data_IF_566330292274
#
_entry.id   IF_566330292274
#
_cell.length_a   1.000
_cell.length_b   1.000
_cell.length_c   1.000
_cell.angle_alpha   90.00
_cell.angle_beta   90.00
_cell.angle_gamma   90.00
#
_symmetry.space_group_name_H-M   'P 1'
#
loop_
_entity.id
_entity.type
_entity.pdbx_description
1 polymer ?
#
# COMPACT_ATOMS: atom_id res chain seq x y z
N UNK A 1 35.39 19.23 -31.49
CA UNK A 1 35.55 18.35 -32.15
C UNK A 1 35.39 17.25 -30.53
N UNK A 2 35.87 17.29 -30.11
CA UNK A 2 36.44 15.80 -29.05
C UNK A 2 35.28 15.75 -27.88
N UNK A 3 34.34 16.75 -27.95
CA UNK A 3 32.79 16.57 -26.80
C UNK A 3 31.91 15.33 -27.54
N UNK A 4 31.60 15.30 -28.69
CA UNK A 4 31.17 14.38 -29.50
C UNK A 4 30.95 12.96 -29.50
N UNK A 5 32.60 13.14 -29.80
CA UNK A 5 33.18 11.08 -29.75
C UNK A 5 33.41 10.90 -28.59
N UNK A 6 33.07 11.28 -27.60
CA UNK A 6 33.30 10.43 -25.94
C UNK A 6 31.76 10.31 -25.63
N UNK A 7 30.22 11.92 -26.08
CA UNK A 7 29.29 11.40 -25.75
C UNK A 7 28.77 10.06 -26.30
N UNK A 8 29.10 9.62 -27.81
CA UNK A 8 28.94 8.57 -28.22
C UNK A 8 29.30 7.12 -28.05
N UNK A 9 30.44 7.32 -27.60
CA UNK A 9 31.09 6.32 -26.83
C UNK A 9 30.66 5.57 -25.66
N UNK A 10 29.68 6.69 -24.79
CA UNK A 10 29.69 6.27 -23.45
C UNK A 10 28.10 6.27 -23.68
N UNK A 11 27.31 6.66 -24.55
CA UNK A 11 25.73 5.85 -25.15
C UNK A 11 25.92 4.32 -25.57
N UNK A 12 26.81 3.95 -26.80
CA UNK A 12 27.06 2.86 -27.08
C UNK A 12 27.56 2.23 -26.31
N UNK A 13 28.29 2.43 -24.85
CA UNK A 13 28.33 1.25 -23.69
C UNK A 13 27.43 1.21 -23.05
N UNK A 14 26.90 1.98 -22.81
CA UNK A 14 25.17 2.13 -22.12
C UNK A 14 24.29 1.28 -22.62
N UNK A 15 24.49 1.27 -23.79
CA UNK A 15 22.87 0.39 -25.05
C UNK A 15 23.39 -1.10 -24.59
N UNK A 16 24.83 -1.02 -24.88
CA UNK A 16 25.50 -2.36 -24.91
C UNK A 16 25.18 -3.30 -23.66
N UNK A 17 25.47 -2.78 -22.45
CA UNK A 17 25.18 -2.82 -21.23
C UNK A 17 24.02 -3.49 -21.07
N UNK A 18 23.00 -2.80 -21.35
CA UNK A 18 21.31 -2.61 -21.29
C UNK A 18 21.06 -3.96 -22.26
N UNK A 19 21.59 -4.11 -23.55
CA UNK A 19 21.04 -5.46 -24.02
C UNK A 19 21.46 -6.39 -23.48
N UNK A 20 23.06 -6.72 -23.31
CA UNK A 20 23.28 -7.62 -22.64
C UNK A 20 22.30 -8.19 -21.29
N UNK A 21 22.05 -6.89 -20.50
CA UNK A 21 21.26 -7.17 -19.36
C UNK A 21 19.75 -7.80 -19.82
N UNK A 22 19.14 -6.95 -20.80
CA UNK A 22 17.81 -7.27 -21.31
C UNK A 22 17.90 -9.44 -21.68
N UNK A 23 19.18 -9.89 -22.21
CA UNK A 23 19.11 -10.96 -23.23
C UNK A 23 19.58 -11.89 -21.76
N UNK A 24 20.30 -11.28 -20.74
CA UNK A 24 20.55 -12.14 -19.46
C UNK A 24 19.08 -12.13 -18.53
N UNK A 25 18.11 -11.23 -18.75
CA UNK A 25 16.77 -10.97 -18.06
C UNK A 25 15.84 -12.39 -18.83
N UNK A 26 15.96 -12.52 -20.17
CA UNK A 26 15.14 -13.21 -20.76
C UNK A 26 15.76 -14.39 -20.30
N UNK A 27 16.92 -14.65 -20.60
CA UNK A 27 17.32 -15.92 -20.64
C UNK A 27 17.04 -16.28 -18.52
N UNK A 28 16.83 -16.03 -17.64
CA UNK A 28 16.90 -15.97 -16.37
C UNK A 28 15.02 -16.09 -16.22
N UNK A 29 14.32 -15.73 -17.35
CA UNK A 29 12.37 -15.75 -17.23
C UNK A 29 12.65 -17.19 -18.07
N UNK A 30 13.48 -17.83 -18.98
CA UNK A 30 13.02 -18.69 -19.30
C UNK A 30 13.63 -19.94 -18.75
N UNK A 31 14.69 -20.50 -17.85
CA UNK A 31 15.08 -20.81 -16.85
C UNK A 31 14.64 -21.20 -15.82
N UNK A 32 13.94 -20.35 -15.65
CA UNK A 32 13.76 -20.39 -13.81
C UNK A 32 14.80 -19.49 -12.96
N UNK A 33 15.77 -18.84 -13.04
CA UNK A 33 16.81 -18.02 -12.41
C UNK A 33 16.53 -17.25 -11.82
N UNK A 34 15.17 -16.78 -11.74
CA UNK A 34 14.66 -15.30 -11.14
C UNK A 34 14.25 -16.15 -9.69
N UNK A 35 14.17 -15.46 -8.20
CA UNK A 35 13.57 -15.60 -7.05
C UNK A 35 12.27 -14.74 -6.90
N UNK A 36 11.54 -15.34 -5.97
CA UNK A 36 10.69 -14.67 -5.14
C UNK A 36 10.67 -14.81 -3.67
N UNK A 37 10.77 -13.53 -3.29
CA UNK A 37 10.82 -13.43 -1.47
C UNK A 37 9.43 -12.74 -1.52
N UNK A 38 8.67 -13.03 -0.29
CA UNK A 38 7.47 -12.57 0.40
C UNK A 38 7.48 -11.83 1.51
N UNK A 39 6.52 -10.84 1.47
CA UNK A 39 6.38 -10.29 2.28
C UNK A 39 5.39 -10.32 3.41
N UNK A 40 5.45 -10.59 4.63
CA UNK A 40 3.87 -10.39 5.15
C UNK A 40 3.53 -9.26 5.37
N UNK A 41 1.86 -9.42 5.43
CA UNK A 41 1.00 -8.19 5.64
C UNK A 41 0.24 -8.97 6.85
N UNK A 42 0.01 -8.05 7.72
CA UNK A 42 -0.54 -8.07 9.19
C UNK A 42 -2.30 -7.63 9.03
N UNK A 43 -2.84 -7.94 9.98
CA UNK A 43 -4.00 -7.63 10.21
C UNK A 43 -3.53 -6.40 11.57
N UNK A 44 -3.75 -5.02 11.47
CA UNK A 44 -3.45 -4.43 12.51
C UNK A 44 -3.98 -4.72 13.96
N UNK A 45 -5.41 -4.57 14.06
CA UNK A 45 -6.38 -5.42 14.99
C UNK A 45 -5.83 -6.40 15.98
N UNK A 46 -5.95 -7.64 14.59
CA UNK A 46 -5.83 -8.90 15.46
C UNK A 46 -4.14 -9.16 15.96
N UNK A 47 -3.54 -8.79 15.02
CA UNK A 47 -1.96 -9.34 14.74
C UNK A 47 -1.93 -10.35 14.13
N UNK A 48 -2.81 -10.85 13.27
CA UNK A 48 -2.63 -12.02 12.44
C UNK A 48 -2.07 -11.82 11.29
N UNK A 49 -1.47 -13.22 10.84
CA UNK A 49 -1.24 -13.18 8.93
C UNK A 49 -2.44 -12.84 8.11
N UNK A 50 -2.56 -11.98 7.22
CA UNK A 50 -3.71 -11.70 6.10
C UNK A 50 -3.16 -11.96 5.20
N UNK A 51 -1.91 -12.19 4.98
CA UNK A 51 -1.20 -12.44 3.55
C UNK A 51 0.02 -12.21 2.94
N UNK A 52 0.57 -12.35 1.96
CA UNK A 52 2.20 -12.00 1.82
C UNK A 52 2.28 -11.28 0.67
N UNK A 53 2.87 -10.44 0.54
CA UNK A 53 3.36 -9.54 -1.00
C UNK A 53 4.41 -10.58 -1.73
N UNK A 54 4.61 -10.86 -2.92
CA UNK A 54 5.49 -11.55 -3.99
C UNK A 54 6.26 -10.73 -4.37
N UNK A 55 7.38 -10.45 -3.99
CA UNK A 55 8.31 -9.65 -4.72
C UNK A 55 9.48 -10.36 -6.04
N UNK A 56 9.71 -9.86 -6.58
CA UNK A 56 10.58 -11.00 -7.12
C UNK A 56 12.11 -10.20 -7.02
N UNK A 57 13.19 -11.20 -7.15
CA UNK A 57 14.45 -10.98 -6.94
C UNK A 57 15.21 -11.61 -8.28
N UNK A 58 16.32 -10.81 -8.12
CA UNK A 58 18.02 -11.35 -9.17
C UNK A 58 18.94 -11.53 -9.13
N UNK A 59 18.86 -12.51 -8.75
CA UNK A 59 20.58 -13.37 -8.15
C UNK A 59 21.42 -13.38 -9.57
N UNK A 60 21.60 -12.40 -10.25
CA UNK A 60 22.69 -12.24 -11.31
C UNK A 60 23.75 -12.87 -11.29
N UNK A 61 24.30 -14.33 -12.12
CA UNK A 61 25.66 -15.32 -11.98
C UNK A 61 26.97 -14.05 -12.22
N UNK A 62 26.83 -12.36 -12.79
CA UNK A 62 28.11 -11.56 -12.73
C UNK A 62 27.97 -10.83 -11.63
N UNK A 63 26.73 -10.22 -11.35
CA UNK A 63 26.22 -8.96 -10.69
C UNK A 63 26.40 -9.05 -9.57
N UNK A 64 25.80 -10.49 -9.00
CA UNK A 64 24.92 -10.73 -7.72
C UNK A 64 23.72 -10.01 -8.14
N UNK A 65 22.77 -9.57 -7.01
CA UNK A 65 21.57 -8.78 -6.49
C UNK A 65 21.48 -8.03 -7.43
N UNK A 66 20.60 -7.48 -8.39
CA UNK A 66 20.41 -7.07 -8.92
C UNK A 66 19.07 -6.22 -8.62
N UNK A 67 19.01 -4.92 -8.37
CA UNK A 67 17.51 -4.58 -7.91
C UNK A 67 16.46 -4.60 -8.78
N UNK A 68 15.73 -4.81 -8.11
CA UNK A 68 14.08 -4.77 -8.45
C UNK A 68 13.98 -3.57 -9.42
N UNK A 69 13.82 -2.21 -8.97
CA UNK A 69 14.16 -1.05 -10.09
C UNK A 69 14.53 -1.05 -11.32
N UNK A 70 15.53 -1.85 -11.13
CA UNK A 70 17.00 -1.90 -12.62
C UNK A 70 16.30 -2.52 -13.35
N UNK A 71 15.82 -4.32 -12.95
CA UNK A 71 15.45 -5.25 -14.42
C UNK A 71 14.01 -5.24 -14.50
N UNK A 72 13.10 -4.39 -13.64
CA UNK A 72 11.67 -3.96 -13.98
C UNK A 72 11.27 -3.00 -14.68
N UNK A 73 12.38 -2.38 -14.80
CA UNK A 73 12.71 -0.79 -15.94
C UNK A 73 12.81 -1.43 -17.15
N UNK A 74 13.90 -1.86 -17.14
CA UNK A 74 14.58 -2.26 -18.51
C UNK A 74 13.56 -4.04 -19.10
N UNK A 75 12.86 -4.12 -18.20
CA UNK A 75 11.44 -5.66 -18.82
C UNK A 75 10.78 -4.72 -19.58
N UNK A 76 10.30 -3.15 -18.82
CA UNK A 76 9.17 -2.40 -20.13
C UNK A 76 10.32 -1.85 -20.52
N UNK A 77 11.14 -1.36 -20.75
CA UNK A 77 11.54 -0.86 -21.81
C UNK A 77 12.11 -1.65 -22.93
N UNK A 78 12.29 -3.03 -23.20
CA UNK A 78 12.81 -4.14 -23.80
C UNK A 78 11.39 -5.11 -24.00
N UNK A 79 10.18 -4.94 -23.78
CA UNK A 79 8.82 -5.51 -23.93
C UNK A 79 9.33 -7.07 -23.39
N UNK A 80 9.66 -7.44 -22.33
CA UNK A 80 9.97 -8.38 -21.26
C UNK A 80 9.14 -8.05 -20.52
N UNK A 81 8.20 -7.36 -20.08
CA UNK A 81 7.49 -7.45 -18.69
C UNK A 81 6.51 -8.25 -18.58
N UNK A 82 6.13 -8.23 -20.13
CA UNK A 82 4.62 -9.58 -19.92
C UNK A 82 5.48 -11.04 -19.56
N UNK A 83 6.25 -10.90 -19.91
CA UNK A 83 7.06 -12.30 -19.57
C UNK A 83 7.35 -12.39 -18.00
N UNK A 84 7.68 -11.56 -17.51
CA UNK A 84 7.90 -10.80 -16.06
C UNK A 84 6.57 -11.66 -15.07
N UNK A 85 5.61 -10.20 -15.53
CA UNK A 85 4.70 -10.93 -15.21
C UNK A 85 3.38 -12.04 -15.34
N UNK A 86 4.01 -13.05 -16.15
CA UNK A 86 3.67 -14.33 -15.93
C UNK A 86 4.98 -14.99 -15.37
N UNK A 87 5.60 -14.97 -15.45
CA UNK A 87 6.43 -15.58 -14.90
C UNK A 87 6.51 -15.80 -13.16
N UNK A 88 6.52 -14.11 -12.20
CA UNK A 88 5.92 -14.15 -11.04
C UNK A 88 4.22 -14.50 -10.92
N UNK A 89 3.35 -14.68 -11.56
CA UNK A 89 2.08 -15.67 -11.66
C UNK A 89 2.11 -16.91 -11.62
N UNK A 90 3.02 -17.15 -12.29
CA UNK A 90 3.06 -19.10 -12.69
C UNK A 90 3.82 -19.29 -10.85
N UNK A 91 4.97 -18.62 -10.60
CA UNK A 91 5.79 -18.89 -9.23
C UNK A 91 4.89 -18.48 -8.14
N UNK A 92 4.27 -17.41 -8.20
CA UNK A 92 3.33 -17.15 -6.95
C UNK A 92 2.27 -18.01 -6.56
N UNK A 93 1.76 -18.60 -7.75
CA UNK A 93 0.52 -19.41 -7.69
C UNK A 93 0.88 -20.69 -7.44
N UNK A 94 1.87 -21.12 -7.87
CA UNK A 94 2.96 -22.54 -7.22
C UNK A 94 2.90 -22.54 -5.78
N UNK A 95 4.09 -21.33 -5.38
CA UNK A 95 4.04 -20.94 -4.45
C UNK A 95 2.64 -21.15 -2.67
N UNK A 96 2.28 -20.25 -3.40
CA UNK A 96 0.84 -20.09 -2.72
C UNK A 96 0.47 -21.34 -2.18
N UNK A 97 0.16 -22.45 -3.13
CA UNK A 97 -0.09 -23.97 -2.82
C UNK A 97 0.42 -24.70 -2.11
N UNK A 98 2.05 -24.48 -2.23
CA UNK A 98 3.04 -25.10 -0.88
C UNK A 98 2.41 -24.10 0.13
N UNK A 99 2.75 -23.40 0.50
CA UNK A 99 1.98 -22.09 1.78
C UNK A 99 0.91 -23.17 2.26
N UNK A 100 -0.33 -22.89 1.29
CA UNK A 100 -1.49 -23.33 2.02
C UNK A 100 -1.27 -25.08 2.51
N UNK A 101 -1.09 -25.56 1.87
CA UNK A 101 -0.13 -27.19 2.00
C UNK A 101 0.14 -27.48 3.31
N UNK A 102 1.47 -26.81 3.55
CA UNK A 102 2.25 -25.92 4.69
C UNK A 102 1.15 -25.71 6.07
N UNK A 103 0.29 -24.90 5.57
CA UNK A 103 -0.80 -24.48 6.54
C UNK A 103 -0.22 -22.91 7.22
N UNK A 104 1.01 -22.46 6.86
CA UNK A 104 1.58 -20.86 6.73
C UNK A 104 0.61 -19.82 6.22
N UNK A 105 -0.29 -20.33 5.14
CA UNK A 105 -1.26 -19.59 5.25
C UNK A 105 -2.74 -19.94 5.32
N UNK A 106 -2.90 -19.37 6.51
CA UNK A 106 -4.79 -19.47 6.94
C UNK A 106 -5.54 -19.49 5.97
N UNK A 107 -7.37 -19.74 5.82
CA UNK A 107 -8.15 -19.80 4.40
C UNK A 107 -8.27 -18.89 4.33
N UNK A 108 -8.38 -17.55 5.10
CA UNK A 108 -8.75 -16.34 4.19
C UNK A 108 -7.54 -15.82 3.61
N UNK A 109 -6.06 -16.03 3.91
CA UNK A 109 -5.14 -15.11 3.50
C UNK A 109 -4.62 -14.98 1.76
N UNK A 110 -4.24 -14.35 1.73
CA UNK A 110 -3.77 -14.10 -0.03
C UNK A 110 -2.37 -13.90 -0.26
N UNK A 111 -2.04 -14.10 -1.36
CA UNK A 111 -0.48 -13.58 -2.24
C UNK A 111 -1.00 -12.47 -3.31
N UNK A 112 -0.27 -11.16 -3.14
CA UNK A 112 -0.52 -10.41 -3.60
C UNK A 112 0.38 -10.38 -4.49
N UNK A 113 0.27 -10.18 -6.22
CA UNK A 113 1.50 -9.68 -7.17
C UNK A 113 1.37 -8.67 -7.67
N UNK A 114 2.73 -8.04 -7.98
CA UNK A 114 2.84 -6.86 -8.84
C UNK A 114 2.48 -6.87 -9.47
N UNK A 115 1.76 -6.05 -10.76
CA UNK A 115 1.58 -5.89 -12.17
C UNK A 115 2.01 -5.06 -12.71
N UNK A 116 2.19 -5.00 -14.41
CA UNK A 116 3.09 -4.07 -14.33
C UNK A 116 2.00 -2.83 -15.49
N UNK A 117 2.36 -1.85 -14.92
CA UNK A 117 1.28 -0.90 -15.49
C UNK A 117 0.78 -1.11 -17.14
N UNK A 118 1.69 -1.20 -18.11
CA UNK A 118 1.78 -1.81 -19.39
C UNK A 118 1.03 -3.09 -19.73
N UNK A 119 0.84 -3.51 -19.18
CA UNK A 119 -0.18 -5.03 -19.15
C UNK A 119 -1.67 -4.99 -18.68
N UNK A 120 -1.69 -3.76 -17.61
CA UNK A 120 -2.93 -4.07 -17.14
C UNK A 120 -4.32 -4.13 -17.33
N UNK A 121 -4.31 -3.52 -19.29
CA UNK A 121 -4.99 -3.34 -20.03
C UNK A 121 -5.13 -4.38 -21.25
N UNK A 122 -4.00 -4.91 -21.07
CA UNK A 122 -4.33 -6.87 -22.03
C UNK A 122 -5.16 -7.51 -21.86
N UNK A 123 -6.17 -7.78 -22.16
CA UNK A 123 -6.36 -9.05 -21.87
C UNK A 123 -5.44 -10.77 -22.10
N UNK A 124 -4.22 -10.42 -22.48
CA UNK A 124 -3.47 -11.69 -22.16
C UNK A 124 -3.07 -11.63 -20.67
N UNK A 125 -3.47 -10.70 -19.75
CA UNK A 125 -3.32 -10.75 -18.27
C UNK A 125 -4.30 -11.74 -17.82
N UNK A 126 -5.97 -11.79 -18.01
CA UNK A 126 -6.87 -12.39 -17.85
C UNK A 126 -6.56 -14.34 -17.88
N UNK A 127 -6.32 -14.48 -19.23
CA UNK A 127 -5.68 -15.81 -19.36
C UNK A 127 -4.15 -16.12 -18.75
N UNK A 128 -3.49 -15.40 -18.43
CA UNK A 128 -2.20 -15.83 -17.54
C UNK A 128 -2.74 -16.20 -16.02
N UNK A 129 -3.98 -15.25 -15.33
CA UNK A 129 -3.93 -15.29 -13.83
C UNK A 129 -4.51 -16.77 -14.04
N UNK A 130 -5.72 -17.07 -15.18
CA UNK A 130 -6.58 -18.51 -15.45
C UNK A 130 -5.57 -19.70 -15.61
N UNK A 131 -4.70 -19.39 -16.50
CA UNK A 131 -3.72 -20.74 -16.65
C UNK A 131 -3.09 -20.90 -15.17
N UNK A 132 -2.18 -19.97 -14.80
CA UNK A 132 -1.55 -19.77 -13.51
C UNK A 132 -2.25 -20.80 -12.50
N UNK A 133 -3.48 -20.29 -11.90
CA UNK A 133 -4.51 -20.57 -10.82
C UNK A 133 -4.80 -21.85 -10.88
N UNK A 134 -5.22 -22.56 -12.56
CA UNK A 134 -5.59 -23.99 -12.43
C UNK A 134 -4.33 -24.20 -12.65
N UNK A 135 -3.51 -24.22 -13.18
CA UNK A 135 -2.63 -25.26 -13.31
C UNK A 135 -1.57 -25.38 -11.46
N UNK A 136 -1.54 -24.25 -10.57
CA UNK A 136 -1.70 -24.49 -9.10
C UNK A 136 -2.66 -25.11 -8.44
N UNK A 137 -4.24 -25.13 -8.95
CA UNK A 137 -4.88 -25.82 -8.61
C UNK A 137 -5.30 -25.31 -7.10
N UNK A 138 -5.56 -23.69 -6.79
CA UNK A 138 -5.98 -22.97 -5.76
C UNK A 138 -7.21 -22.05 -6.01
N UNK A 139 -7.81 -21.97 -5.15
CA UNK A 139 -8.89 -20.77 -5.37
C UNK A 139 -7.93 -19.31 -6.02
N UNK A 140 -9.13 -18.85 -7.05
CA UNK A 140 -8.58 -17.92 -7.25
C UNK A 140 -8.81 -16.71 -6.27
N UNK A 141 -9.75 -16.52 -5.13
CA UNK A 141 -9.51 -15.76 -3.95
C UNK A 141 -8.63 -15.58 -3.18
N UNK A 142 -7.27 -16.87 -3.45
CA UNK A 142 -6.18 -16.52 -2.87
C UNK A 142 -5.14 -15.75 -3.37
N UNK A 143 -5.46 -15.23 -4.41
CA UNK A 143 -4.39 -13.88 -5.30
C UNK A 143 -5.36 -12.85 -5.27
N UNK A 144 -4.08 -11.68 -4.97
CA UNK A 144 -4.59 -9.95 -5.21
C UNK A 144 -3.55 -10.11 -6.36
N UNK A 145 -3.92 -8.95 -7.17
CA UNK A 145 -3.03 -8.20 -8.08
C UNK A 145 -2.83 -6.87 -7.64
N UNK A 146 -1.90 -6.36 -7.62
CA UNK A 146 -1.34 -5.11 -7.26
C UNK A 146 -0.90 -4.18 -8.36
N UNK A 147 -2.06 -2.94 -8.83
CA UNK A 147 -1.51 -2.07 -9.87
C UNK A 147 -0.96 -0.92 -9.27
N UNK A 148 -0.54 -0.32 -10.25
CA UNK A 148 0.21 1.25 -9.68
C UNK A 148 -1.21 2.52 -10.22
N UNK A 149 -1.56 3.49 -9.50
CA UNK A 149 -2.30 4.60 -9.62
C UNK A 149 -2.40 4.63 -11.31
N UNK A 150 -0.98 5.46 -11.47
CA UNK A 150 -0.53 5.68 -12.39
C UNK A 150 -0.47 4.80 -14.59
N UNK A 151 -0.35 3.39 -13.32
CA UNK A 151 -0.80 2.58 -14.84
C UNK A 151 -1.74 2.10 -15.17
N UNK A 152 -2.98 2.33 -14.05
CA UNK A 152 -4.76 2.60 -14.25
C UNK A 152 -4.48 3.52 -14.92
N UNK A 153 -4.48 4.30 -15.13
CA UNK A 153 -5.08 5.76 -15.66
C UNK A 153 -4.41 6.38 -16.69
N UNK A 154 -3.11 5.26 -17.00
CA UNK A 154 -2.84 4.98 -18.59
C UNK A 154 -3.42 4.92 -19.55
N UNK A 155 -4.56 4.14 -19.18
CA UNK A 155 -5.70 3.51 -20.00
C UNK A 155 -7.10 2.94 -19.63
N UNK A 156 -7.95 4.04 -18.53
CA UNK A 156 -8.85 3.36 -18.05
C UNK A 156 -9.87 2.49 -17.99
N UNK A 157 -10.04 2.74 -19.18
CA UNK A 157 -11.26 1.97 -19.72
C UNK A 157 -10.75 0.39 -19.96
N UNK A 158 -9.96 0.47 -20.81
CA UNK A 158 -9.00 -1.12 -20.56
C UNK A 158 -9.00 -1.94 -19.49
N UNK A 159 -7.97 -0.41 -18.81
CA UNK A 159 -7.95 -1.24 -17.10
C UNK A 159 -9.10 -1.68 -16.67
N UNK A 160 -10.16 -1.03 -16.33
CA UNK A 160 -10.67 -1.67 -15.69
C UNK A 160 -12.22 -2.58 -16.07
N UNK A 161 -11.63 -2.83 -17.92
CA UNK A 161 -12.77 -4.03 -18.39
C UNK A 161 -12.22 -5.43 -17.88
N UNK A 162 -10.39 -5.55 -17.90
CA UNK A 162 -9.92 -6.27 -17.70
C UNK A 162 -10.00 -6.96 -16.08
N UNK A 163 -9.39 -6.01 -14.93
CA UNK A 163 -9.60 -5.72 -13.78
C UNK A 163 -11.40 -6.54 -13.26
N UNK A 164 -11.95 -5.91 -13.64
CA UNK A 164 -13.58 -6.39 -13.59
C UNK A 164 -13.91 -8.31 -13.68
N UNK A 165 -12.94 -7.99 -15.18
CA UNK A 165 -13.40 -9.74 -15.65
C UNK A 165 -12.73 -10.67 -14.81
N UNK A 166 -11.20 -10.13 -13.91
CA UNK A 166 -10.30 -10.63 -12.79
C UNK A 166 -11.00 -10.98 -11.35
N UNK A 167 -11.43 -9.67 -11.12
CA UNK A 167 -12.76 -9.46 -10.00
C UNK A 167 -13.85 -10.24 -9.93
N UNK A 168 -14.77 -10.66 -11.22
CA UNK A 168 -15.46 -11.66 -11.37
C UNK A 168 -15.04 -13.21 -11.04
N UNK A 169 -14.02 -13.31 -11.03
CA UNK A 169 -13.41 -14.86 -10.22
C UNK A 169 -12.58 -15.02 -9.47
N UNK A 170 -12.90 -14.01 -8.58
CA UNK A 170 -12.82 -14.09 -6.88
C UNK A 170 -11.38 -13.68 -6.57
N UNK A 171 -10.50 -12.98 -8.18
CA UNK A 171 -8.86 -11.90 -7.62
C UNK A 171 -9.67 -11.00 -6.82
N UNK A 172 -9.09 -10.32 -5.92
CA UNK A 172 -8.70 -9.02 -5.43
C UNK A 172 -7.60 -8.41 -6.23
N UNK A 173 -8.41 -7.38 -5.99
CA UNK A 173 -7.24 -5.82 -6.78
C UNK A 173 -7.15 -5.03 -5.63
N UNK A 174 -5.64 -4.22 -5.60
CA UNK A 174 -5.28 -3.55 -4.92
C UNK A 174 -4.33 -2.35 -5.49
N UNK A 175 -4.79 -1.26 -5.26
CA UNK A 175 -4.01 -0.12 -6.02
C UNK A 175 -3.08 0.39 -5.04
N UNK A 176 -1.69 0.38 -5.45
CA UNK A 176 -0.54 0.83 -4.96
C UNK A 176 0.14 1.93 -5.55
N UNK A 177 0.92 2.97 -4.20
CA UNK A 177 1.43 4.20 -4.85
C UNK A 177 0.30 5.18 -4.30
N UNK A 178 -0.87 4.58 -4.02
CA UNK A 178 -2.24 6.16 -4.25
C UNK A 178 -1.72 7.20 -3.07
N UNK A 179 -1.92 8.21 -3.76
CA UNK A 179 -1.47 9.35 -3.50
C UNK A 179 -0.40 10.41 -3.87
N UNK A 180 0.72 9.67 -4.51
CA UNK A 180 1.29 9.77 -5.12
C UNK A 180 1.63 10.58 -6.48
N UNK A 181 -0.03 10.58 -7.53
CA UNK A 181 -0.08 10.79 -8.63
C UNK A 181 -1.31 11.41 -8.39
N UNK A 182 -2.01 11.86 -9.59
CA UNK A 182 -3.35 12.41 -10.08
C UNK A 182 -4.46 11.97 -10.08
N UNK A 183 -4.80 10.88 -9.85
CA UNK A 183 -6.13 10.37 -9.45
C UNK A 183 -7.26 11.34 -9.68
N UNK A 184 -8.24 11.38 -10.75
CA UNK A 184 -9.50 11.99 -10.75
C UNK A 184 -10.62 10.65 -9.68
N UNK A 185 -10.79 11.16 -8.31
CA UNK A 185 -11.49 10.11 -7.59
C UNK A 185 -12.91 9.44 -7.74
N UNK A 186 -13.25 10.14 -9.43
CA UNK A 186 -13.84 9.68 -9.95
C UNK A 186 -13.90 8.11 -10.84
N UNK A 187 -12.71 8.19 -11.51
CA UNK A 187 -12.42 6.93 -11.61
C UNK A 187 -11.96 5.66 -10.62
N UNK A 188 -11.75 6.31 -9.47
CA UNK A 188 -11.20 5.04 -8.35
C UNK A 188 -12.90 4.85 -8.06
N UNK A 189 -13.64 5.81 -8.17
CA UNK A 189 -14.99 5.08 -8.07
C UNK A 189 -15.60 3.80 -9.15
N UNK A 190 -14.94 3.95 -10.16
CA UNK A 190 -15.65 2.93 -11.26
C UNK A 190 -14.75 1.63 -11.56
N UNK A 191 -13.50 2.02 -10.65
CA UNK A 191 -12.24 0.60 -10.78
C UNK A 191 -13.23 0.01 -9.73
N UNK A 192 -12.61 -1.61 -9.94
CA UNK A 192 -12.92 -2.64 -9.39
C UNK A 192 -11.73 -3.01 -8.38
N UNK A 193 -11.33 -2.03 -8.07
CA UNK A 193 -10.35 -1.83 -6.30
C UNK A 193 -11.21 -2.86 -5.25
N UNK A 194 -10.14 -3.20 -4.14
CA UNK A 194 -10.90 -3.77 -3.20
C UNK A 194 -10.11 -3.12 -2.23
N UNK A 195 -8.56 -2.69 -2.27
CA UNK A 195 -7.59 -2.26 -1.28
C UNK A 195 -7.37 -1.49 -1.96
N UNK A 196 -6.77 0.06 -0.97
CA UNK A 196 -5.54 1.14 -1.24
C UNK A 196 -4.33 0.41 -0.07
N UNK A 197 -3.28 1.02 -1.33
CA UNK A 197 -2.27 0.95 -0.28
C UNK A 197 -1.65 1.97 0.00
N UNK A 198 -1.32 2.31 1.07
CA UNK A 198 -0.90 3.80 1.69
C UNK A 198 0.81 3.88 1.35
N UNK A 199 1.21 3.87 0.35
CA UNK A 199 2.49 4.59 0.58
C UNK A 199 3.71 4.97 1.60
N UNK A 200 4.83 3.87 1.63
CA UNK A 200 5.52 4.39 2.49
C UNK A 200 5.84 5.56 3.27
N UNK A 201 6.35 6.48 1.90
CA UNK A 201 6.65 7.89 2.50
C UNK A 201 5.61 8.90 3.56
N UNK A 202 4.10 8.59 3.14
CA UNK A 202 3.30 8.77 4.71
C UNK A 202 3.40 8.04 6.11
N UNK A 203 3.47 7.11 5.72
CA UNK A 203 4.17 5.78 6.70
C UNK A 203 4.94 6.52 7.71
N UNK A 204 6.58 6.49 6.91
CA UNK A 204 7.29 7.28 7.43
C UNK A 204 7.33 8.34 7.99
N UNK A 205 6.84 9.86 7.43
CA UNK A 205 6.90 10.82 8.15
C UNK A 205 5.88 10.83 9.25
N UNK A 206 4.73 10.25 9.11
CA UNK A 206 3.34 10.49 9.87
C UNK A 206 3.55 10.99 11.22
N UNK A 207 4.20 10.90 11.83
CA UNK A 207 4.55 10.65 13.15
C UNK A 207 4.98 12.10 13.75
N UNK A 208 6.18 12.75 12.78
CA UNK A 208 6.76 14.32 13.21
C UNK A 208 5.99 14.89 12.17
N UNK A 209 5.33 14.74 10.67
CA UNK A 209 4.64 16.02 9.77
C UNK A 209 3.18 15.62 9.97
N UNK A 210 2.28 16.63 10.08
CA UNK A 210 1.05 16.44 10.17
C UNK A 210 0.35 16.47 8.77
N UNK A 211 1.26 16.70 7.79
CA UNK A 211 0.59 16.97 6.52
C UNK A 211 0.91 15.46 6.19
N UNK A 212 1.76 14.28 6.22
CA UNK A 212 1.88 12.88 6.14
C UNK A 212 0.73 12.30 6.54
N UNK A 213 0.53 13.27 8.38
CA UNK A 213 -0.79 12.13 9.16
C UNK A 213 -1.76 12.51 8.62
N UNK A 214 -2.08 13.62 7.89
CA UNK A 214 -3.30 14.02 7.59
C UNK A 214 -3.80 13.50 6.12
N UNK A 215 -2.56 13.46 5.34
CA UNK A 215 -2.96 12.55 4.15
C UNK A 215 -3.18 11.17 4.46
N UNK A 216 -2.40 10.64 5.38
CA UNK A 216 -3.13 8.37 6.01
C UNK A 216 -4.34 9.09 6.05
N UNK A 217 -4.56 9.85 6.71
CA UNK A 217 -6.24 9.87 7.59
C UNK A 217 -7.26 9.92 6.62
N UNK A 218 -6.83 10.87 5.31
CA UNK A 218 -7.76 11.48 4.31
C UNK A 218 -7.87 10.10 3.49
N UNK A 219 -6.26 8.90 3.02
CA UNK A 219 -6.64 7.98 2.23
C UNK A 219 -7.87 7.18 2.93
N UNK A 220 -7.81 6.39 4.62
CA UNK A 220 -8.47 5.36 5.22
C UNK A 220 -9.79 6.28 4.99
N UNK A 221 -10.15 7.20 5.48
CA UNK A 221 -11.42 7.88 5.19
C UNK A 221 -12.42 7.97 4.00
N UNK A 222 -11.61 7.66 2.67
CA UNK A 222 -11.54 7.74 0.98
C UNK A 222 -11.86 6.29 1.57
N UNK A 223 -11.11 5.49 1.37
CA UNK A 223 -11.60 3.81 1.45
C UNK A 223 -12.38 3.55 1.92
N UNK A 224 -12.61 4.09 3.39
CA UNK A 224 -14.21 3.74 4.32
C UNK A 224 -15.07 4.21 3.71
N UNK A 225 -15.47 4.99 2.57
CA UNK A 225 -16.31 5.82 2.06
C UNK A 225 -16.91 4.98 0.77
N UNK A 226 -15.82 4.21 0.74
CA UNK A 226 -16.00 3.88 -0.92
C UNK A 226 -16.08 1.82 0.04
N UNK A 227 -16.01 1.53 0.52
CA UNK A 227 -16.20 0.77 1.32
C UNK A 227 -14.66 -0.51 0.47
N UNK A 228 -13.54 0.25 0.81
CA UNK A 228 -12.42 -0.28 0.20
C UNK A 228 -11.22 -0.28 1.28
N UNK A 229 -10.96 -1.57 1.42
CA UNK A 229 -9.37 -2.26 2.62
C UNK A 229 -8.49 -1.03 2.41
N UNK A 230 -7.90 -0.77 3.61
CA UNK A 230 -6.30 -0.18 3.25
C UNK A 230 -5.45 -1.00 3.74
N UNK A 231 -4.23 -1.07 3.26
CA UNK A 231 -2.97 -1.22 3.70
C UNK A 231 -1.89 -0.30 3.94
N UNK A 232 -1.50 -0.32 4.89
CA UNK A 232 -0.39 0.56 5.55
C UNK A 232 0.86 -0.16 5.05
N UNK A 233 1.72 0.56 4.41
CA UNK A 233 3.75 0.07 3.74
C UNK A 233 4.27 1.04 4.65
N UNK A 234 5.61 0.04 4.78
CA UNK A 234 6.80 0.62 5.09
C UNK A 234 7.06 0.56 6.69
N UNK A 235 6.22 0.11 7.65
CA UNK A 235 5.90 0.20 8.93
C UNK A 235 7.34 -0.41 9.30
N UNK A 236 7.69 0.00 10.46
CA UNK A 236 8.82 0.20 11.10
C UNK A 236 8.95 0.35 12.59
N UNK A 237 8.13 0.68 13.14
CA UNK A 237 7.72 1.05 14.57
C UNK A 237 6.14 0.55 14.84
N UNK A 238 6.24 0.08 16.57
CA UNK A 238 4.75 0.27 16.67
C UNK A 238 4.04 1.37 17.37
N UNK A 239 4.91 2.68 17.48
CA UNK A 239 4.16 3.75 17.82
C UNK A 239 3.30 4.36 16.04
N UNK A 240 3.93 3.69 14.49
CA UNK A 240 3.26 3.71 13.22
C UNK A 240 2.41 3.34 13.49
N UNK A 241 1.79 1.57 13.80
CA UNK A 241 1.08 0.81 14.31
C UNK A 241 -0.25 1.36 15.03
N UNK A 242 0.30 1.82 16.06
CA UNK A 242 -0.65 2.67 17.60
C UNK A 242 -1.49 3.56 16.26
N UNK A 243 -0.64 4.54 15.88
CA UNK A 243 -1.46 5.83 14.99
C UNK A 243 -2.30 5.03 14.08
N UNK A 244 -2.16 4.58 12.95
CA UNK A 244 -2.37 3.67 11.78
C UNK A 244 -3.92 2.21 12.02
N UNK A 245 -3.93 1.89 13.89
CA UNK A 245 -4.67 1.13 14.36
C UNK A 245 -6.02 2.43 14.24
N UNK A 246 -5.34 3.55 14.91
CA UNK A 246 -6.05 4.41 15.41
C UNK A 246 -6.81 4.97 14.62
N UNK A 247 -6.26 5.57 13.32
CA UNK A 247 -7.02 6.11 12.25
C UNK A 247 -8.03 5.51 11.45
N UNK A 248 -7.97 3.66 11.68
CA UNK A 248 -8.67 2.88 11.20
C UNK A 248 -8.22 1.77 10.25
N UNK A 249 -6.90 1.80 9.41
CA UNK A 249 -6.48 1.22 9.03
C UNK A 249 -6.57 -0.35 9.20
N UNK A 250 -6.83 -1.00 7.96
CA UNK A 250 -6.97 -2.27 8.12
C UNK A 250 -5.66 -3.38 8.43
N UNK A 251 -5.02 -3.38 7.32
CA UNK A 251 -3.92 -4.18 7.66
C UNK A 251 -2.27 -3.10 7.05
N UNK A 252 -0.76 -3.62 7.26
CA UNK A 252 -0.03 -3.43 7.32
C UNK A 252 1.41 -4.23 6.90
N UNK A 253 2.07 -3.75 6.26
CA UNK A 253 3.64 -4.64 5.91
C UNK A 253 4.83 -3.34 6.38
N UNK A 254 6.04 -3.81 6.92
CA UNK A 254 7.01 -3.26 6.65
C UNK A 254 7.88 -4.11 7.72
N UNK A 255 9.02 -3.40 7.87
CA UNK A 255 10.36 -3.96 8.33
C UNK A 255 10.34 -4.55 10.03
N UNK A 256 9.23 -3.52 10.62
CA UNK A 256 8.61 -4.04 12.05
C UNK A 256 8.35 -5.80 12.24
N UNK A 257 8.02 -6.33 10.86
CA UNK A 257 7.93 -7.49 11.05
C UNK A 257 8.93 -8.67 10.18
N UNK A 258 9.23 -8.18 9.08
CA UNK A 258 9.92 -9.13 8.70
C UNK A 258 10.13 -8.28 6.73
N UNK A 259 11.64 -8.33 6.48
CA UNK A 259 11.84 -8.14 4.94
C UNK A 259 10.75 -9.13 4.29
N UNK A 260 11.20 -8.78 2.79
CA UNK A 260 10.30 -9.76 1.88
C UNK A 260 11.73 -10.87 2.33
N UNK A 261 11.33 -12.01 2.24
CA UNK A 261 12.76 -13.17 2.75
C UNK A 261 12.20 -14.54 1.41
N UNK A 262 12.72 -15.42 1.42
CA UNK A 262 12.26 -16.73 0.75
C UNK A 262 11.22 -17.73 1.47
N UNK A 263 10.72 -18.41 0.42
CA UNK A 263 9.17 -19.28 0.68
C UNK A 263 9.72 -20.12 2.02
N UNK A 264 10.81 -20.48 2.64
CA UNK A 264 11.37 -21.54 3.58
C UNK A 264 11.37 -20.69 4.41
N UNK A 265 11.94 -19.41 4.46
CA UNK A 265 12.02 -18.81 5.91
C UNK A 265 10.74 -18.08 6.16
N UNK A 266 9.64 -17.26 5.15
CA UNK A 266 8.57 -17.29 5.57
C UNK A 266 7.64 -18.20 6.34
N UNK A 267 8.19 -19.42 5.66
CA UNK A 267 7.14 -20.74 6.19
C UNK A 267 7.64 -21.23 7.62
N UNK A 268 9.04 -20.82 8.30
CA UNK A 268 9.50 -20.90 9.23
C UNK A 268 9.13 -20.03 10.07
N UNK A 269 9.07 -18.68 9.54
CA UNK A 269 8.89 -17.39 10.66
C UNK A 269 7.68 -17.31 10.90
N UNK A 270 6.45 -18.18 9.81
CA UNK A 270 5.36 -17.93 10.32
C UNK A 270 4.41 -19.18 11.39
N UNK A 271 5.11 -20.40 11.28
CA UNK A 271 4.91 -21.23 11.71
C UNK A 271 5.08 -22.06 13.11
N UNK A 272 5.98 -21.33 13.32
CA UNK A 272 6.81 -21.35 14.59
C UNK A 272 6.00 -22.09 16.02
N UNK A 273 6.86 -23.29 15.99
CA UNK A 273 6.59 -24.41 17.17
C UNK A 273 5.38 -25.08 18.12
N UNK A 274 4.10 -24.52 17.47
CA UNK A 274 3.18 -25.16 18.69
C UNK A 274 2.06 -25.11 17.33
N UNK A 275 1.80 -24.86 16.06
CA UNK A 275 1.10 -24.69 14.82
C UNK A 275 0.22 -23.73 14.98
N UNK A 276 0.30 -22.79 15.74
CA UNK A 276 -0.28 -21.15 15.78
C UNK A 276 0.50 -20.10 14.86
N UNK A 277 -0.60 -19.52 14.00
CA UNK A 277 -0.22 -18.67 13.51
C UNK A 277 0.47 -17.39 14.18
N UNK A 278 2.18 -17.77 14.45
CA UNK A 278 2.91 -16.84 15.05
C UNK A 278 2.58 -15.39 14.70
N UNK A 279 1.93 -14.72 15.66
CA UNK A 279 1.60 -13.26 15.64
C UNK A 279 3.46 -13.19 15.43
N UNK A 280 3.29 -12.21 14.52
CA UNK A 280 5.37 -11.67 13.37
C UNK A 280 5.41 -10.83 14.84
N UNK A 281 5.57 -11.02 15.93
CA UNK A 281 6.10 -10.08 16.97
C UNK A 281 6.57 -11.33 18.40
N UNK A 282 8.19 -11.65 18.54
CA UNK A 282 8.49 -11.24 19.64
C UNK A 282 8.17 -9.78 20.14
N UNK A 283 7.51 -8.80 19.48
CA UNK A 283 6.58 -7.91 20.39
C UNK A 283 5.28 -8.55 21.05
N UNK A 284 4.78 -9.01 21.89
CA UNK A 284 3.66 -9.13 22.63
C UNK A 284 2.78 -7.60 22.33
N UNK A 285 1.99 -7.10 21.20
CA UNK A 285 1.34 -6.08 21.24
C UNK A 285 0.57 -5.93 22.79
N UNK A 286 0.34 -5.14 23.61
CA UNK A 286 -0.36 -5.45 24.64
C UNK A 286 -2.18 -5.49 24.17
N UNK A 287 -3.01 -6.69 24.15
CA UNK A 287 -4.28 -6.55 24.64
C UNK A 287 -4.63 -5.36 24.82
N UNK A 288 -4.87 -4.06 25.05
CA UNK A 288 -5.54 -3.05 25.85
C UNK A 288 -6.91 -3.51 26.01
N UNK A 289 -6.86 -4.27 26.67
CA UNK A 289 -8.33 -3.80 27.75
C UNK A 289 -8.86 -2.60 27.65
N UNK A 290 -9.85 -2.45 27.10
CA UNK A 290 -10.76 -1.26 27.06
C UNK A 290 -10.08 -0.43 28.47
N UNK A 291 -9.00 0.74 28.48
CA UNK A 291 -8.87 1.37 29.38
C UNK A 291 -9.89 2.56 29.39
N UNK A 292 -10.68 2.62 29.76
CA UNK A 292 -11.23 4.61 29.35
C UNK A 292 -10.24 5.23 29.57
N UNK A 293 -10.10 5.78 28.57
CA UNK A 293 -8.89 6.85 28.56
C UNK A 293 -10.01 8.45 29.44
N UNK A 294 -8.85 8.59 30.24
CA UNK A 294 -9.20 9.91 31.07
C UNK A 294 -9.82 10.66 30.42
N UNK A 295 -11.18 11.44 30.68
CA UNK A 295 -12.17 12.31 30.35
C UNK A 295 -11.21 13.41 29.67
N UNK A 296 -10.83 13.25 28.33
CA UNK A 296 -10.56 14.83 27.35
C UNK A 296 -11.22 15.70 27.88
N UNK A 297 -11.58 16.60 28.50
CA UNK A 297 -12.50 17.72 29.02
C UNK A 297 -12.54 18.58 27.82
N UNK A 298 -13.13 19.31 27.32
CA UNK A 298 -13.32 20.45 25.94
C UNK A 298 -12.74 21.21 26.34
N UNK A 299 -11.77 21.50 27.07
CA UNK A 299 -10.61 22.64 27.42
C UNK A 299 -9.58 21.89 27.23
N UNK A 300 -9.30 21.07 27.42
CA UNK A 300 -7.61 20.49 26.60
C UNK A 300 -7.89 20.49 25.28
N UNK A 301 -9.05 20.41 24.49
CA UNK A 301 -9.86 20.22 23.49
C UNK A 301 -9.29 21.68 22.79
N UNK A 302 -9.92 22.33 23.02
CA UNK A 302 -9.46 23.55 22.95
C UNK A 302 -8.13 24.20 22.83
N UNK A 303 -7.69 24.28 23.90
CA UNK A 303 -6.18 24.72 23.95
C UNK A 303 -5.19 23.41 23.01
N UNK A 304 -5.44 22.56 22.62
CA UNK A 304 -4.56 21.89 21.22
C UNK A 304 -5.01 21.94 20.19
N UNK A 305 -6.73 22.52 19.92
CA UNK A 305 -7.06 23.19 18.70
C UNK A 305 -5.93 24.23 18.85
N UNK A 306 -5.74 25.26 19.52
CA UNK A 306 -4.71 26.66 19.42
C UNK A 306 -3.61 26.68 19.47
N UNK A 307 -2.90 25.37 20.14
CA UNK A 307 -1.42 24.79 19.16
C UNK A 307 -1.41 24.35 18.33
N UNK A 308 -2.03 23.99 17.54
CA UNK A 308 -1.88 23.40 15.56
C UNK A 308 -2.52 24.97 15.40
N UNK A 309 -2.96 25.41 15.55
CA UNK A 309 -3.23 26.92 14.38
C UNK A 309 -2.24 27.65 14.90
N UNK A 310 -1.65 28.17 15.61
CA UNK A 310 -0.29 28.69 16.46
C UNK A 310 0.95 28.11 15.27
N UNK A 311 0.95 27.01 14.55
CA UNK A 311 1.89 26.29 14.41
C UNK A 311 1.00 26.55 12.38
N UNK A 312 0.79 26.72 12.19
CA UNK A 312 -0.19 27.19 10.79
C UNK A 312 -0.70 25.93 10.31
N UNK A 313 -0.93 24.96 11.37
CA UNK A 313 -2.05 24.08 10.34
C UNK A 313 -3.68 24.56 9.69
N UNK A 314 -3.84 23.81 9.17
CA UNK A 314 -5.13 24.03 8.08
C UNK A 314 -5.78 23.63 8.73
N UNK A 315 -7.45 24.05 8.86
CA UNK A 315 -8.78 23.78 9.87
C UNK A 315 -8.77 22.03 9.29
N UNK A 316 -8.73 21.57 8.50
CA UNK A 316 -8.81 20.10 7.89
C UNK A 316 -7.88 19.63 8.96
N UNK A 317 -6.28 20.09 8.95
CA UNK A 317 -4.96 19.18 9.52
C UNK A 317 -5.88 19.18 11.66
N UNK A 318 -6.05 20.31 11.66
CA UNK A 318 -6.67 20.62 12.87
C UNK A 318 -7.45 19.53 13.43
N UNK A 319 -8.72 19.71 12.72
CA UNK A 319 -9.76 19.13 13.11
C UNK A 319 -9.73 17.12 12.79
N UNK A 320 -8.80 16.66 11.96
CA UNK A 320 -8.55 15.52 11.81
C UNK A 320 -7.37 15.02 12.71
N UNK A 321 -6.32 15.91 13.39
CA UNK A 321 -5.54 15.86 14.82
C UNK A 321 -7.00 15.38 15.84
N UNK A 322 -7.46 16.44 16.35
CA UNK A 322 -8.19 16.37 17.39
C UNK A 322 -9.31 15.13 17.47
N UNK A 323 -9.58 14.69 16.09
CA UNK A 323 -10.47 13.63 16.18
C UNK A 323 -9.75 12.64 16.37
N UNK A 324 -8.25 12.26 16.19
CA UNK A 324 -7.18 11.35 15.93
C UNK A 324 -7.07 11.27 17.58
N UNK A 325 -6.76 12.33 18.29
CA UNK A 325 -6.49 12.47 19.73
C UNK A 325 -7.75 12.25 20.12
N UNK A 326 -8.71 11.68 20.20
CA UNK A 326 -9.92 11.81 20.91
C UNK A 326 -10.62 12.96 21.76
N UNK A 327 -10.09 13.88 20.96
CA UNK A 327 -11.23 15.43 21.17
C UNK A 327 -12.35 15.27 21.03
N UNK A 328 -13.34 15.71 21.47
CA UNK A 328 -14.28 17.00 21.25
C UNK A 328 -15.02 17.80 21.19
N UNK A 329 -15.70 18.50 20.00
CA UNK A 329 -16.27 19.76 20.31
C UNK A 329 -17.13 20.56 21.58
N UNK A 330 -17.15 21.49 21.98
CA UNK A 330 -17.56 21.85 23.34
C UNK A 330 -19.01 21.41 23.45
N UNK A 331 -19.65 21.30 21.97
CA UNK A 331 -21.03 20.14 21.84
C UNK A 331 -21.39 18.94 22.25
N UNK A 332 -19.73 18.25 21.95
CA UNK A 332 -19.62 16.63 22.08
C UNK A 332 -19.73 16.00 20.65
N UNK A 333 -19.74 16.85 19.57
CA UNK A 333 -19.47 16.05 18.04
C UNK A 333 -17.94 15.98 17.85
N UNK A 334 -18.01 15.43 16.68
CA UNK A 334 -16.77 15.30 16.06
C UNK A 334 -16.06 16.43 15.12
N UNK A 335 -14.86 17.21 15.05
CA UNK A 335 -14.42 17.98 14.73
C UNK A 335 -14.41 18.08 13.42
N UNK A 336 -14.92 19.30 12.91
CA UNK A 336 -14.91 19.15 11.03
C UNK A 336 -13.83 20.53 10.96
N UNK A 337 -13.46 20.86 9.55
CA UNK A 337 -12.56 22.14 9.53
C UNK A 337 -13.53 23.05 9.62
N UNK A 338 -15.18 23.41 9.17
CA UNK A 338 -15.70 24.50 9.05
C UNK A 338 -16.13 24.80 10.75
N UNK A 339 -16.02 23.68 11.35
CA UNK A 339 -16.04 23.70 12.90
C UNK A 339 -14.98 24.20 13.92
N UNK A 340 -13.96 23.90 13.42
CA UNK A 340 -12.08 24.40 13.95
C UNK A 340 -12.10 26.08 13.36
N UNK A 341 -12.16 25.94 12.31
CA UNK A 341 -12.50 27.96 11.72
C UNK A 341 -13.35 28.68 12.65
N UNK A 342 -14.63 27.87 12.70
CA UNK A 342 -15.39 29.08 13.66
C UNK A 342 -14.87 29.37 14.85
N UNK A 343 -14.59 27.94 15.70
CA UNK A 343 -13.97 27.64 16.74
C UNK A 343 -12.61 28.60 16.78
N UNK A 344 -12.21 28.95 16.22
CA UNK A 344 -10.79 29.67 16.26
C UNK A 344 -11.31 31.35 15.91
N UNK A 345 -12.11 31.57 15.04
CA UNK A 345 -12.91 33.20 15.07
C UNK A 345 -13.42 33.12 16.21
N UNK A 346 -13.95 32.30 17.30
CA UNK A 346 -14.97 33.17 18.17
C UNK A 346 -13.74 33.29 19.49
N UNK A 347 -12.76 32.42 19.52
CA UNK A 347 -11.86 32.62 20.51
C UNK A 347 -11.00 33.50 20.14
N UNK A 348 -10.10 34.04 18.93
CA UNK A 348 -9.81 35.03 18.57
C UNK A 348 -9.97 36.03 18.09
N UNK A 349 -11.26 36.76 17.96
CA UNK A 349 -12.09 37.75 18.11
C UNK A 349 -13.34 37.69 18.40
N UNK A 350 -13.56 37.53 19.66
CA UNK A 350 -14.85 37.44 20.56
C UNK A 350 -15.76 38.69 20.39
N UNK A 351 -16.28 38.84 19.25
CA UNK A 351 -17.22 39.88 19.38
C UNK A 351 -17.46 40.38 18.02
N UNK A 352 -17.59 40.05 16.83
CA UNK A 352 -18.25 40.42 15.33
C UNK A 352 -19.31 39.75 15.36
N UNK A 353 -20.12 39.69 16.07
CA UNK A 353 -21.74 39.69 15.67
C UNK A 353 -21.92 40.00 14.04
N UNK A 354 -22.73 39.25 13.49
CA UNK A 354 -23.50 39.45 12.26
C UNK A 354 -24.98 40.51 12.80
N UNK A 355 -24.59 41.80 12.28
CA UNK A 355 -25.38 42.71 12.00
C UNK A 355 -26.33 42.98 10.86
N UNK A 356 -26.80 41.83 10.57
CA UNK A 356 -28.56 41.23 9.63
C UNK A 356 -28.61 43.24 10.07
N UNK A 357 -28.34 43.54 8.73
CA UNK A 357 -29.45 44.75 8.15
C UNK A 357 -30.90 44.90 7.60
N UNK A 358 -31.92 44.88 8.44
CA UNK A 358 -33.10 45.02 8.00
C UNK A 358 -33.21 46.20 6.31
N UNK A 359 -33.86 45.49 5.71
CA UNK A 359 -33.99 46.63 4.32
C UNK A 359 -34.90 47.52 5.05
N UNK A 360 -34.50 49.14 4.26
CA UNK A 360 -36.18 49.74 3.93
C UNK A 360 -34.89 50.84 2.70
#
# INVERSE_FOLDING_TARGET
>A
RSRVRVFDNAMAATAQEQFELSNDLRHALEYDELEVHYQPIVDLERAELVGVEALCRWQHPKLGWVPPDRFVTLAEETGLIAGLDRWMLRRTTRDTRTLIERGALGSSARVSVNISARNIGDASLEAAVRKSVAAAGIPYTRIALEVTETGVMADPENACRVLESLQKLGVKIQLDDFGTGHSSLTYLRRLPVTTLKIDRSFVRDMLDDPDALAIAVSIVDLARSVHLQTIAEGIETPEQVATLRRIGCWGGQGFLWSPAVPIDELTDRVIGDRGQVVSVAGIALPRQRRRHAPHATAEHGLSRLMQLHHSGASSTTIAAALNAEGFRTPTGSRWHPNTVARTISDIVQPGVGLRVVPSV
#
